data_IF_884372954917
#
_entry.id   IF_884372954917
#
_cell.length_a   1.000
_cell.length_b   1.000
_cell.length_c   1.000
_cell.angle_alpha   90.00
_cell.angle_beta   90.00
_cell.angle_gamma   90.00
#
_symmetry.space_group_name_H-M   'P 1'
#
loop_
_entity.id
_entity.type
_entity.pdbx_description
1 polymer ?
#
# COMPACT_ATOMS: atom_id res chain seq x y z
N UNK A 1 -10.36 -8.85 10.20
CA UNK A 1 -9.40 -9.01 10.62
C UNK A 1 -8.33 -9.84 9.80
N UNK A 2 -8.76 -11.02 9.92
CA UNK A 2 -7.92 -12.16 9.26
C UNK A 2 -7.68 -12.23 7.65
N UNK A 3 -8.86 -10.94 6.91
CA UNK A 3 -8.23 -10.94 5.32
C UNK A 3 -7.28 -10.20 5.38
N UNK A 4 -7.63 -9.20 6.15
CA UNK A 4 -6.35 -7.59 5.89
C UNK A 4 -4.77 -8.24 6.10
N UNK A 5 -4.73 -9.35 7.24
CA UNK A 5 -3.47 -9.98 7.10
C UNK A 5 -3.17 -11.02 6.39
N UNK A 6 -4.10 -11.96 6.10
CA UNK A 6 -4.10 -12.77 4.92
C UNK A 6 -3.47 -12.12 2.91
N UNK A 7 -4.38 -10.94 3.00
CA UNK A 7 -3.69 -9.72 2.23
C UNK A 7 -2.18 -9.41 2.13
N UNK A 8 -1.89 -9.04 3.56
CA UNK A 8 0.01 -8.73 3.71
C UNK A 8 0.68 -9.57 3.41
N UNK A 9 0.24 -10.93 4.20
CA UNK A 9 1.17 -12.35 3.65
C UNK A 9 1.25 -12.81 2.08
N UNK A 10 0.08 -12.46 1.40
CA UNK A 10 -0.16 -12.60 0.21
C UNK A 10 1.37 -11.24 -0.59
N UNK A 11 0.95 -10.37 -0.13
CA UNK A 11 2.20 -8.99 -0.16
C UNK A 11 3.52 -9.20 0.10
N UNK A 12 3.95 -9.92 1.09
CA UNK A 12 5.20 -10.23 1.88
C UNK A 12 5.49 -11.47 0.63
N UNK A 13 5.01 -12.09 0.39
CA UNK A 13 5.64 -13.24 -0.58
C UNK A 13 5.29 -12.87 -2.31
N UNK A 14 4.86 -11.79 -2.72
CA UNK A 14 4.85 -11.41 -3.79
C UNK A 14 5.98 -10.24 -3.86
N UNK A 15 6.29 -9.90 -2.87
CA UNK A 15 8.02 -8.98 -2.93
C UNK A 15 9.38 -9.97 -2.97
N UNK A 16 8.98 -11.49 -2.26
CA UNK A 16 10.26 -11.91 -2.25
C UNK A 16 9.87 -12.61 -3.58
N UNK A 17 9.07 -12.75 -4.28
CA UNK A 17 9.35 -13.35 -5.76
C UNK A 17 9.66 -12.18 -6.40
N UNK A 18 9.61 -10.97 -6.42
CA UNK A 18 9.55 -9.81 -7.44
C UNK A 18 10.83 -10.23 -8.74
N UNK A 19 11.53 -10.65 -7.65
CA UNK A 19 13.23 -11.07 -8.73
C UNK A 19 12.52 -11.99 -9.68
N UNK A 20 11.74 -13.14 -9.86
CA UNK A 20 10.92 -13.75 -10.91
C UNK A 20 10.45 -13.11 -11.81
N UNK A 21 9.76 -11.78 -11.72
CA UNK A 21 9.11 -11.31 -12.39
C UNK A 21 9.65 -10.38 -13.52
N UNK A 22 9.62 -10.49 -14.67
CA UNK A 22 10.05 -9.28 -15.99
C UNK A 22 9.98 -8.30 -15.85
N UNK A 23 11.39 -7.52 -15.99
CA UNK A 23 11.01 -6.04 -15.77
C UNK A 23 10.14 -5.24 -16.42
N UNK A 24 9.54 -6.07 -17.23
CA UNK A 24 8.35 -5.04 -18.27
C UNK A 24 6.94 -5.46 -17.22
N UNK A 25 7.04 -6.39 -16.54
CA UNK A 25 5.58 -6.35 -15.51
C UNK A 25 5.84 -5.83 -14.32
N UNK A 26 7.36 -5.31 -14.02
CA UNK A 26 7.28 -4.58 -13.17
C UNK A 26 6.32 -3.36 -12.12
N UNK A 27 5.48 -2.89 -13.23
CA UNK A 27 4.60 -1.27 -13.23
C UNK A 27 3.11 -2.12 -12.68
N UNK A 28 3.03 -3.82 -13.01
CA UNK A 28 1.97 -4.19 -12.58
C UNK A 28 2.24 -4.15 -10.50
N UNK A 29 3.17 -4.20 -10.54
CA UNK A 29 3.71 -4.97 -9.03
C UNK A 29 3.37 -3.56 -8.31
N UNK A 30 3.46 -2.39 -8.56
CA UNK A 30 2.92 -1.34 -8.01
C UNK A 30 1.40 -1.01 -7.34
N UNK A 31 0.30 -2.09 -7.71
CA UNK A 31 -0.76 -1.93 -7.28
C UNK A 31 -0.65 -2.75 -5.83
N UNK A 32 0.29 -3.62 -6.10
CA UNK A 32 -0.01 -3.92 -4.22
C UNK A 32 1.17 -3.30 -3.28
N UNK A 33 1.88 -2.77 -4.06
CA UNK A 33 3.05 -1.58 -2.89
C UNK A 33 2.03 -0.68 -2.44
N UNK A 34 0.64 -0.20 -3.20
CA UNK A 34 -0.31 0.80 -2.76
C UNK A 34 -1.02 0.06 -1.94
N UNK A 35 -1.31 -1.25 -2.10
CA UNK A 35 -2.30 -1.58 -1.24
C UNK A 35 -1.61 -2.16 0.18
N UNK A 36 -0.72 -2.17 0.23
CA UNK A 36 0.16 -2.73 1.62
C UNK A 36 -0.36 -1.40 2.47
N UNK A 37 0.11 -0.48 2.80
CA UNK A 37 -0.77 0.89 3.39
C UNK A 37 -1.83 0.34 3.87
N UNK A 38 -3.11 0.30 3.22
CA UNK A 38 -4.11 0.43 3.31
C UNK A 38 -4.69 -1.34 4.05
N UNK A 39 -4.16 -2.31 3.35
CA UNK A 39 -4.05 -3.59 4.58
C UNK A 39 -3.26 -3.59 5.88
N UNK A 40 -2.22 -2.55 6.00
CA UNK A 40 -1.70 -2.83 7.19
C UNK A 40 -3.16 -1.42 8.16
N UNK A 41 -3.56 -0.78 7.40
CA UNK A 41 -4.31 -0.12 8.42
C UNK A 41 -5.40 -0.54 8.94
N UNK A 42 -5.92 -1.70 8.12
CA UNK A 42 -7.26 -2.49 8.58
C UNK A 42 -6.71 -3.35 9.48
N UNK A 43 -5.94 -4.15 9.33
CA UNK A 43 -5.34 -5.00 10.06
C UNK A 43 -4.96 -4.44 11.98
N UNK A 44 -4.70 -3.11 12.04
CA UNK A 44 -4.02 -2.53 13.03
C UNK A 44 -5.64 -2.23 13.63
N UNK A 45 -6.41 -1.36 13.05
CA UNK A 45 -7.73 -0.96 13.77
C UNK A 45 -9.02 -1.18 12.61
N UNK A 46 -9.46 -2.52 12.86
CA UNK A 46 -10.66 -3.00 12.03
C UNK A 46 -11.82 -2.10 12.01
N UNK A 47 -11.92 -1.49 13.37
CA UNK A 47 -13.72 -1.09 13.36
C UNK A 47 -13.17 0.28 12.33
N UNK A 48 -12.19 0.84 11.69
CA UNK A 48 -12.03 1.96 10.73
C UNK A 48 -12.75 1.72 9.65
N UNK A 49 -12.73 0.08 9.29
CA UNK A 49 -13.61 -0.75 8.43
C UNK A 49 -14.80 -0.48 8.29
N UNK A 50 -15.80 -0.47 9.15
CA UNK A 50 -17.10 -0.39 9.44
C UNK A 50 -17.47 1.28 9.21
N UNK A 51 -16.68 1.90 9.46
CA UNK A 51 -17.08 3.10 9.32
C UNK A 51 -16.87 4.20 8.07
N UNK A 52 -16.10 2.93 7.18
CA UNK A 52 -15.88 3.59 5.22
C UNK A 52 -14.32 4.28 5.75
N UNK A 53 -13.69 4.44 6.60
CA UNK A 53 -12.34 5.49 7.26
C UNK A 53 -11.01 4.02 6.20
N UNK A 54 -11.01 3.58 5.88
CA UNK A 54 -10.58 3.03 4.73
C UNK A 54 -9.77 3.82 3.70
N UNK A 55 -9.21 4.55 3.87
CA UNK A 55 -8.75 5.46 2.73
C UNK A 55 -7.06 5.41 3.16
N UNK A 56 -6.66 6.65 2.34
CA UNK A 56 -5.35 6.87 2.51
C UNK A 56 -5.48 8.27 2.97
N UNK A 57 -5.10 8.12 4.45
CA UNK A 57 -5.06 9.33 5.39
C UNK A 57 -4.83 10.61 4.86
N UNK A 58 -5.76 11.76 4.31
CA UNK A 58 -5.02 13.01 4.22
C UNK A 58 -3.46 13.35 4.43
N UNK A 59 -3.20 12.98 5.56
CA UNK A 59 -2.03 12.74 5.73
C UNK A 59 -0.98 12.18 4.80
N UNK A 60 -1.15 10.92 4.24
CA UNK A 60 -0.58 10.59 3.19
C UNK A 60 -0.25 11.51 1.94
N UNK A 61 -1.83 12.14 1.34
CA UNK A 61 -2.45 12.70 0.27
C UNK A 61 -1.27 14.27 0.59
N UNK A 62 -1.46 14.91 1.90
CA UNK A 62 -0.50 15.97 1.84
C UNK A 62 1.01 16.17 2.09
N UNK A 63 1.49 14.55 2.75
CA UNK A 63 2.93 14.37 2.88
C UNK A 63 3.42 13.94 1.63
N UNK A 64 2.66 12.85 0.85
CA UNK A 64 3.62 13.08 -0.86
C UNK A 64 3.59 14.21 -1.91
N UNK A 65 2.61 15.16 -1.62
CA UNK A 65 2.48 16.28 -2.27
C UNK A 65 3.48 17.22 -1.79
N UNK A 66 3.95 17.09 -0.07
CA UNK A 66 5.13 17.98 0.62
C UNK A 66 6.36 17.10 0.15
N UNK A 67 6.89 15.91 0.05
CA UNK A 67 7.61 15.05 -0.57
C UNK A 67 7.94 16.04 -2.29
N UNK A 68 6.90 15.28 -2.85
CA UNK A 68 7.30 15.95 -4.09
C UNK A 68 7.35 17.20 -4.53
N UNK A 69 7.05 18.20 -3.42
CA UNK A 69 7.56 19.86 -3.74
C UNK A 69 8.75 20.14 -3.05
N UNK A 70 9.26 18.88 -2.33
CA UNK A 70 10.71 19.37 -1.75
C UNK A 70 11.55 18.33 -2.52
N UNK A 71 10.98 17.43 -3.23
CA UNK A 71 12.16 16.90 -4.48
C UNK A 71 12.48 17.73 -5.22
N UNK A 72 11.67 19.00 -6.12
CA UNK A 72 11.67 19.67 -7.39
C UNK A 72 11.39 18.52 -8.05
N UNK A 73 11.37 17.09 -8.32
CA UNK A 73 10.83 16.67 -8.84
C UNK A 73 9.40 16.13 -9.56
N UNK A 74 8.86 17.03 -10.14
CA UNK A 74 7.15 17.68 -10.72
C UNK A 74 7.12 16.17 -11.53
#
# INVERSE_FOLDING_TARGET
VQMARAGLDALAQARRARKAVPKAAAPALLAGVQAGPILHQAARDPARIDHGALGTSEFRRRFTLLLRGLSQRW
#
